data_IF_272490188796
#
_entry.id   IF_272490188796
#
_cell.length_a   1.000
_cell.length_b   1.000
_cell.length_c   1.000
_cell.angle_alpha   90.00
_cell.angle_beta   90.00
_cell.angle_gamma   90.00
#
_symmetry.space_group_name_H-M   'P 1'
#
loop_
_entity.id
_entity.type
_entity.pdbx_description
1 polymer ?
#
# COMPACT_ATOMS: atom_id res chain seq x y z
N UNK A 1 -21.26 9.88 6.04
CA UNK A 1 -20.28 10.45 5.77
C UNK A 1 -19.89 11.86 6.87
N UNK A 2 -20.73 12.61 6.29
CA UNK A 2 -20.55 14.20 6.72
C UNK A 2 -20.89 14.70 8.30
N UNK A 3 -21.94 13.72 8.86
CA UNK A 3 -22.40 13.59 10.48
C UNK A 3 -21.25 13.40 11.28
N UNK A 4 -20.14 12.52 11.05
CA UNK A 4 -18.99 12.82 12.46
C UNK A 4 -18.25 13.67 12.01
N UNK A 5 -18.13 14.60 11.00
CA UNK A 5 -17.54 15.29 10.30
C UNK A 5 -18.28 17.18 10.85
N UNK A 6 -19.45 17.01 11.19
CA UNK A 6 -20.27 18.23 11.49
C UNK A 6 -20.32 18.40 13.22
N UNK A 7 -20.42 17.21 13.66
CA UNK A 7 -20.22 16.97 15.11
C UNK A 7 -18.91 17.36 15.81
N UNK A 8 -18.08 17.35 15.05
CA UNK A 8 -15.86 17.37 15.20
C UNK A 8 -16.19 19.08 15.40
N UNK A 9 -16.33 19.26 14.11
CA UNK A 9 -16.50 20.73 13.70
C UNK A 9 -17.41 21.75 14.96
N UNK A 10 -18.77 21.38 15.15
CA UNK A 10 -19.09 21.72 16.48
C UNK A 10 -18.42 21.76 18.19
N UNK A 11 -18.17 20.42 18.09
CA UNK A 11 -17.03 20.28 19.26
C UNK A 11 -16.07 21.70 19.35
N UNK A 12 -15.18 21.39 18.07
CA UNK A 12 -14.14 22.40 18.11
C UNK A 12 -14.39 23.78 18.40
N UNK A 13 -15.41 24.22 17.90
CA UNK A 13 -16.03 25.54 18.23
C UNK A 13 -16.21 26.06 19.21
N UNK A 14 -16.89 24.96 19.76
CA UNK A 14 -17.63 25.26 21.53
C UNK A 14 -16.92 24.62 22.71
N UNK A 15 -15.67 24.07 22.21
CA UNK A 15 -14.51 23.82 23.25
C UNK A 15 -13.87 25.32 23.55
N UNK A 16 -13.52 25.52 21.58
CA UNK A 16 -12.43 26.71 21.65
C UNK A 16 -13.22 28.02 22.72
N UNK A 17 -14.89 27.95 22.09
CA UNK A 17 -15.59 29.26 22.62
C UNK A 17 -15.56 29.39 24.48
N UNK A 18 -15.34 27.48 24.89
CA UNK A 18 -16.15 27.55 26.46
C UNK A 18 -14.67 28.11 27.30
N UNK A 19 -13.42 27.59 26.73
CA UNK A 19 -12.41 27.54 27.60
C UNK A 19 -11.62 29.05 27.19
N UNK A 20 -11.26 29.63 26.02
CA UNK A 20 -10.76 30.95 25.79
C UNK A 20 -12.08 31.98 25.51
N UNK A 21 -13.16 31.74 25.69
CA UNK A 21 -14.28 32.69 25.88
C UNK A 21 -14.46 33.78 24.18
N UNK A 22 -13.55 33.36 23.36
CA UNK A 22 -14.27 34.21 21.96
C UNK A 22 -13.21 32.81 21.02
N UNK A 23 -13.77 32.83 20.03
CA UNK A 23 -13.34 31.90 18.57
C UNK A 23 -12.14 32.73 17.83
N UNK A 24 -10.85 33.17 17.68
CA UNK A 24 -9.96 33.19 17.19
C UNK A 24 -9.26 32.35 16.59
N UNK A 25 -8.19 32.27 15.70
CA UNK A 25 -6.92 31.51 15.49
C UNK A 25 -6.28 31.05 16.23
N UNK A 26 -6.22 31.73 16.82
CA UNK A 26 -4.97 31.26 18.00
C UNK A 26 -5.67 30.82 19.02
N UNK A 27 -7.12 30.71 19.20
CA UNK A 27 -7.93 29.78 19.97
C UNK A 27 -7.83 28.88 19.71
N UNK A 28 -7.98 28.36 18.39
CA UNK A 28 -8.85 27.15 17.53
C UNK A 28 -7.39 26.48 17.51
N UNK A 29 -6.21 26.99 17.36
CA UNK A 29 -4.60 26.73 17.16
C UNK A 29 -4.56 25.79 18.58
N UNK A 30 -5.16 26.02 19.94
CA UNK A 30 -4.48 25.77 20.77
C UNK A 30 -4.96 23.87 20.95
N UNK A 31 -3.97 23.07 21.93
CA UNK A 31 -4.06 21.94 21.65
C UNK A 31 -5.18 21.17 22.69
N UNK A 32 -5.91 22.02 23.18
CA UNK A 32 -7.45 21.73 24.44
C UNK A 32 -8.40 21.49 22.65
N UNK A 33 -8.94 22.10 21.93
CA UNK A 33 -9.77 22.46 21.04
C UNK A 33 -9.55 21.34 19.91
N UNK A 34 -8.11 21.49 19.82
CA UNK A 34 -7.51 20.21 18.35
C UNK A 34 -8.11 19.14 19.32
N UNK A 35 -7.41 18.63 20.40
CA UNK A 35 -7.81 17.37 20.81
C UNK A 35 -9.31 16.73 20.90
N UNK A 36 -10.03 17.67 21.48
CA UNK A 36 -11.58 17.45 21.74
C UNK A 36 -12.30 17.19 20.07
N UNK A 37 -11.70 18.13 19.26
CA UNK A 37 -12.36 17.81 17.71
C UNK A 37 -12.19 16.50 17.54
N UNK A 38 -10.92 16.46 17.59
CA UNK A 38 -10.06 15.02 16.54
C UNK A 38 -10.80 13.97 17.64
N UNK A 39 -10.97 14.05 18.81
CA UNK A 39 -11.86 12.59 19.53
C UNK A 39 -12.81 12.50 19.07
N UNK A 40 -13.62 13.51 19.46
CA UNK A 40 -15.27 13.37 18.53
C UNK A 40 -15.17 12.97 17.28
N UNK A 41 -14.43 13.47 16.26
CA UNK A 41 -14.42 12.93 15.14
C UNK A 41 -14.18 11.76 14.56
N UNK A 42 -13.56 11.05 15.63
CA UNK A 42 -13.25 9.41 15.69
C UNK A 42 -14.16 8.87 16.01
N UNK A 43 -14.48 9.12 17.22
CA UNK A 43 -15.58 8.61 18.06
C UNK A 43 -17.01 8.05 17.53
N UNK A 44 -17.50 9.27 16.74
CA UNK A 44 -18.96 9.82 16.56
C UNK A 44 -18.99 9.16 15.15
N UNK A 45 -17.68 8.80 14.43
CA UNK A 45 -18.03 8.24 12.83
C UNK A 45 -18.23 6.80 13.23
N UNK A 46 -17.05 6.41 13.98
CA UNK A 46 -17.26 4.85 14.64
C UNK A 46 -18.83 4.59 14.80
N UNK A 47 -19.32 4.89 15.51
CA UNK A 47 -20.65 5.14 16.14
C UNK A 47 -21.79 4.82 15.14
N UNK A 48 -21.76 6.26 14.33
CA UNK A 48 -22.65 6.09 13.54
C UNK A 48 -22.75 4.99 12.58
N UNK A 49 -21.18 4.47 12.19
CA UNK A 49 -21.07 2.79 10.90
C UNK A 49 -21.21 2.14 11.67
N UNK A 50 -21.69 1.90 12.89
CA UNK A 50 -21.96 0.74 13.89
C UNK A 50 -23.49 0.78 13.91
N UNK A 51 -24.04 1.98 14.10
CA UNK A 51 -25.58 2.37 14.31
C UNK A 51 -25.62 1.94 13.19
N UNK A 52 -25.28 2.25 11.90
CA UNK A 52 -26.21 2.36 10.47
C UNK A 52 -26.11 0.72 10.00
N UNK A 53 -24.76 0.12 10.73
CA UNK A 53 -24.53 -1.67 10.15
C UNK A 53 -25.76 -1.95 10.86
N UNK A 54 -25.77 -1.92 11.88
CA UNK A 54 -26.88 -2.89 12.84
C UNK A 54 -28.22 -2.52 12.42
N UNK A 55 -28.67 -1.06 11.76
CA UNK A 55 -30.06 -0.43 11.45
C UNK A 55 -30.49 -1.22 10.24
N UNK A 56 -29.38 -1.38 9.23
CA UNK A 56 -29.87 -2.33 7.74
C UNK A 56 -28.25 -2.96 7.93
N UNK A 57 -28.62 -4.19 8.20
CA UNK A 57 -27.64 -5.18 8.30
C UNK A 57 -27.48 -5.53 6.26
N UNK A 58 -26.39 -5.69 5.73
CA UNK A 58 -26.71 -6.38 4.34
C UNK A 58 -26.12 -7.44 4.82
N UNK A 59 -26.61 -8.53 4.51
CA UNK A 59 -26.66 -10.16 4.05
C UNK A 59 -25.71 -10.23 2.87
N UNK A 60 -24.55 -9.81 2.36
CA UNK A 60 -23.48 -9.49 1.40
C UNK A 60 -23.34 -11.31 1.60
N UNK A 61 -23.34 -11.62 -0.13
CA UNK A 61 -23.15 -13.43 -0.52
C UNK A 61 -21.36 -13.35 -1.14
N UNK A 62 -20.54 -13.10 -0.21
CA UNK A 62 -19.15 -13.29 -1.11
C UNK A 62 -18.92 -13.91 -2.75
N UNK A 63 -20.10 -14.78 -3.04
CA UNK A 63 -19.93 -15.94 -3.78
C UNK A 63 -20.17 -14.95 -5.18
N UNK A 64 -21.31 -13.38 -5.36
CA UNK A 64 -21.18 -13.29 -6.74
C UNK A 64 -19.41 -12.40 -6.60
N UNK A 65 -19.09 -12.36 -5.92
CA UNK A 65 -17.56 -11.27 -5.77
C UNK A 65 -16.74 -12.11 -6.82
N UNK A 66 -16.62 -13.66 -6.27
CA UNK A 66 -15.85 -14.44 -7.10
C UNK A 66 -16.38 -15.02 -8.57
N UNK A 67 -17.71 -14.75 -9.32
CA UNK A 67 -17.89 -14.70 -10.12
C UNK A 67 -17.63 -13.91 -11.03
N UNK A 68 -16.87 -12.12 -10.98
CA UNK A 68 -16.62 -11.67 -11.38
C UNK A 68 -15.51 -11.63 -12.50
N UNK A 69 -16.18 -11.71 -13.40
CA UNK A 69 -15.22 -12.36 -15.06
C UNK A 69 -14.57 -10.77 -14.86
N UNK A 70 -12.83 -11.25 -14.74
CA UNK A 70 -11.48 -10.77 -15.42
C UNK A 70 -12.16 -10.18 -16.42
N UNK A 71 -12.24 -8.94 -16.96
CA UNK A 71 -12.24 -8.53 -18.26
C UNK A 71 -10.87 -8.83 -18.93
N UNK A 72 -9.66 -8.87 -18.30
CA UNK A 72 -7.85 -8.65 -18.81
C UNK A 72 -7.34 -9.46 -17.63
N UNK A 73 -7.25 -10.67 -18.53
CA UNK A 73 -6.31 -11.59 -17.40
C UNK A 73 -5.31 -11.66 -18.37
N UNK A 74 -4.59 -10.17 -17.95
CA UNK A 74 -3.26 -9.68 -18.65
C UNK A 74 -2.05 -10.91 -18.01
N UNK A 75 -1.59 -11.97 -18.15
CA UNK A 75 -0.60 -12.40 -17.85
C UNK A 75 0.87 -12.04 -18.59
N UNK A 76 0.76 -11.19 -19.15
CA UNK A 76 1.74 -11.26 -19.88
C UNK A 76 2.53 -10.59 -19.16
N UNK A 77 3.97 -11.35 -18.77
CA UNK A 77 5.17 -11.50 -18.45
C UNK A 77 5.44 -11.88 -16.47
N UNK A 78 3.93 -12.83 -16.20
CA UNK A 78 4.41 -13.40 -15.45
C UNK A 78 4.29 -15.11 -15.40
N UNK A 79 5.58 -16.13 -14.66
CA UNK A 79 5.50 -17.17 -14.43
C UNK A 79 4.53 -17.60 -14.33
N UNK A 80 4.03 -19.15 -14.72
CA UNK A 80 3.45 -19.79 -13.97
C UNK A 80 3.70 -20.45 -13.06
N UNK A 81 5.26 -20.48 -12.33
CA UNK A 81 5.25 -20.59 -10.69
C UNK A 81 4.54 -19.33 -10.14
N UNK A 82 4.49 -18.52 -10.63
CA UNK A 82 3.94 -16.83 -9.60
C UNK A 82 2.87 -16.68 -9.22
N UNK A 83 2.16 -18.00 -10.10
CA UNK A 83 0.45 -18.05 -9.87
C UNK A 83 0.36 -19.38 -8.54
N UNK A 84 1.39 -20.26 -8.24
CA UNK A 84 1.68 -21.32 -7.39
C UNK A 84 0.95 -20.88 -5.95
N UNK A 85 -0.26 -21.79 -5.19
CA UNK A 85 -0.68 -20.97 -4.07
C UNK A 85 0.82 -20.75 -2.81
N UNK A 86 1.27 -21.69 -3.15
CA UNK A 86 2.81 -22.04 -2.22
C UNK A 86 3.43 -20.37 -2.29
N UNK A 87 3.63 -19.99 -3.28
CA UNK A 87 4.59 -18.92 -3.67
C UNK A 87 3.46 -17.81 -3.17
N UNK A 88 2.39 -17.56 -3.28
CA UNK A 88 1.24 -16.52 -3.13
C UNK A 88 1.44 -16.61 -1.51
N UNK A 89 1.19 -17.88 -0.71
CA UNK A 89 1.10 -17.71 0.58
C UNK A 89 2.49 -17.14 1.36
N UNK A 90 3.53 -17.55 0.74
CA UNK A 90 4.65 -17.13 1.59
C UNK A 90 4.71 -15.63 1.37
N UNK A 91 4.62 -14.59 -0.17
CA UNK A 91 4.73 -13.35 0.00
C UNK A 91 3.77 -12.94 0.38
N UNK A 92 2.68 -13.52 0.39
CA UNK A 92 1.81 -13.02 1.73
C UNK A 92 2.45 -12.60 3.08
N UNK A 93 2.75 -14.04 3.84
CA UNK A 93 3.18 -13.94 5.05
C UNK A 93 4.70 -13.04 4.93
N UNK A 94 5.50 -12.80 4.12
CA UNK A 94 6.37 -11.93 4.07
C UNK A 94 6.10 -10.64 4.25
N UNK A 95 4.94 -10.02 3.66
CA UNK A 95 4.43 -8.63 3.28
C UNK A 95 3.97 -8.49 4.83
N UNK A 96 2.74 -9.36 5.15
CA UNK A 96 2.19 -9.27 6.62
C UNK A 96 3.26 -9.03 7.60
N UNK A 97 4.23 -9.93 7.60
CA UNK A 97 5.27 -10.10 8.76
C UNK A 97 5.95 -8.57 9.38
N UNK A 98 6.36 -8.47 8.19
CA UNK A 98 6.96 -6.46 7.78
C UNK A 98 6.38 -5.88 7.62
N UNK A 99 5.03 -5.63 7.37
CA UNK A 99 4.18 -4.76 7.40
C UNK A 99 3.57 -4.36 8.58
N UNK A 100 2.88 -5.22 9.25
CA UNK A 100 3.04 -5.54 11.15
C UNK A 100 3.42 -4.85 11.68
N UNK A 101 5.39 -5.28 11.50
CA UNK A 101 6.37 -4.89 12.41
C UNK A 101 6.37 -3.40 12.13
N UNK A 102 6.14 -2.87 10.73
CA UNK A 102 6.37 -1.60 10.61
C UNK A 102 5.12 -0.46 11.30
N UNK A 103 3.53 -1.58 11.15
CA UNK A 103 2.55 -1.15 11.61
C UNK A 103 3.00 -0.53 13.38
N UNK A 104 3.27 -1.76 14.14
CA UNK A 104 3.56 -1.32 15.11
C UNK A 104 4.96 -0.36 15.92
N UNK A 105 5.94 -0.46 14.99
CA UNK A 105 7.13 0.69 15.06
C UNK A 105 6.40 2.07 14.98
N UNK A 106 5.86 2.66 13.88
CA UNK A 106 5.65 3.60 13.63
C UNK A 106 4.15 4.59 14.11
N UNK A 107 3.04 3.31 14.59
CA UNK A 107 2.01 3.67 15.34
C UNK A 107 1.97 3.35 16.90
N UNK A 108 2.54 2.75 17.21
CA UNK A 108 2.93 2.77 19.03
C UNK A 108 4.19 3.29 18.98
N UNK A 109 5.08 2.19 18.77
CA UNK A 109 6.43 2.65 19.60
C UNK A 109 6.64 3.95 18.86
N UNK A 110 6.78 4.48 18.07
CA UNK A 110 7.23 5.84 17.47
C UNK A 110 6.42 7.53 18.44
N UNK A 111 5.37 7.12 18.23
CA UNK A 111 4.52 7.81 18.69
C UNK A 111 4.72 7.91 20.91
N UNK A 112 5.09 6.89 21.19
CA UNK A 112 5.63 6.39 22.53
C UNK A 112 6.76 6.99 22.83
N UNK A 113 7.84 6.86 21.86
CA UNK A 113 8.75 7.56 22.07
C UNK A 113 9.36 9.17 22.30
N UNK A 114 7.95 9.60 21.57
CA UNK A 114 7.75 10.81 21.73
C UNK A 114 6.93 11.52 23.00
N UNK A 115 6.45 10.51 23.81
CA UNK A 115 5.11 10.75 24.78
C UNK A 115 6.31 11.54 26.13
N UNK A 116 7.71 10.73 26.37
CA UNK A 116 8.56 11.01 27.87
C UNK A 116 9.31 12.79 27.01
N UNK A 117 9.31 13.20 26.28
CA UNK A 117 9.94 14.24 26.36
C UNK A 117 9.37 15.51 26.36
N UNK A 118 8.26 15.48 26.61
CA UNK A 118 6.87 16.53 27.15
C UNK A 118 6.83 17.91 26.47
N UNK A 119 7.44 18.90 26.71
CA UNK A 119 7.96 19.83 26.00
C UNK A 119 9.36 19.71 24.97
N UNK A 120 8.66 19.73 23.56
CA UNK A 120 10.22 19.33 22.68
C UNK A 120 10.98 20.45 22.82
N UNK A 121 12.46 20.37 22.95
CA UNK A 121 13.45 21.09 23.00
C UNK A 121 13.99 21.63 21.17
N UNK A 122 14.22 22.39 21.24
CA UNK A 122 14.35 22.63 19.60
C UNK A 122 15.55 21.86 18.75
N UNK A 123 16.28 21.26 20.01
CA UNK A 123 17.66 20.27 19.36
C UNK A 123 16.48 18.66 19.37
N UNK A 124 15.48 18.36 19.88
CA UNK A 124 14.60 17.45 20.03
C UNK A 124 14.13 17.32 18.26
N UNK A 125 13.54 18.17 18.70
CA UNK A 125 12.52 18.87 16.91
C UNK A 125 13.41 18.71 15.86
N UNK A 126 14.60 19.52 15.81
CA UNK A 126 15.48 19.67 14.47
C UNK A 126 16.16 18.09 14.56
N UNK A 127 16.63 17.39 15.77
CA UNK A 127 16.77 15.92 15.22
C UNK A 127 15.48 15.01 14.22
N UNK A 128 14.60 14.89 15.01
CA UNK A 128 13.39 14.21 13.79
C UNK A 128 13.36 14.61 12.21
N UNK A 129 13.34 16.46 12.52
CA UNK A 129 13.06 16.66 11.11
C UNK A 129 14.53 16.59 10.28
N UNK A 130 16.01 16.29 10.86
CA UNK A 130 16.79 15.88 9.91
C UNK A 130 16.80 14.21 9.72
N UNK A 131 15.90 13.47 10.20
CA UNK A 131 15.50 11.79 10.22
C UNK A 131 14.78 12.28 9.13
N UNK A 132 13.69 12.56 9.16
CA UNK A 132 12.92 12.80 8.00
C UNK A 132 13.04 12.80 6.49
N UNK A 133 13.68 14.46 6.81
CA UNK A 133 14.63 14.56 5.60
C UNK A 133 16.01 13.47 5.00
N UNK A 134 16.33 12.87 5.38
CA UNK A 134 17.82 12.14 5.08
C UNK A 134 17.25 10.62 5.00
N UNK A 135 16.05 9.99 5.21
CA UNK A 135 15.07 9.02 4.80
C UNK A 135 14.73 9.48 3.50
N UNK A 136 13.63 10.94 3.52
CA UNK A 136 13.03 10.99 2.46
C UNK A 136 14.07 11.06 0.82
N UNK A 137 15.68 11.73 0.92
CA UNK A 137 16.52 11.07 0.37
C UNK A 137 16.83 9.76 -0.89
N UNK A 138 16.49 9.07 0.56
CA UNK A 138 17.08 7.64 0.00
C UNK A 138 15.98 6.99 -0.49
N UNK A 139 14.74 7.05 0.22
CA UNK A 139 13.52 6.55 -0.63
C UNK A 139 12.70 7.25 -1.70
N UNK A 140 13.29 8.59 -2.39
CA UNK A 140 13.38 8.91 -3.44
C UNK A 140 14.35 8.48 -4.55
N UNK A 141 15.81 7.71 -3.71
CA UNK A 141 16.78 7.28 -4.21
C UNK A 141 15.92 5.92 -4.96
N UNK A 142 15.62 5.20 -4.09
CA UNK A 142 15.20 3.75 -4.61
C UNK A 142 13.99 3.62 -5.07
N UNK A 143 12.75 4.88 -5.26
CA UNK A 143 11.36 5.15 -6.22
C UNK A 143 12.26 5.48 -7.53
N UNK A 144 13.37 5.87 -7.72
CA UNK A 144 13.56 6.36 -9.37
C UNK A 144 14.63 4.78 -9.91
N UNK A 145 15.04 4.69 -8.76
CA UNK A 145 16.18 3.56 -9.37
C UNK A 145 15.96 1.80 -9.37
N UNK A 146 14.82 2.00 -8.43
CA UNK A 146 14.33 0.42 -8.50
C UNK A 146 13.32 0.04 -9.62
N UNK A 147 12.62 0.65 -9.98
CA UNK A 147 12.27 0.10 -11.66
C UNK A 147 12.89 0.40 -12.57
N UNK A 148 14.13 1.36 -13.01
CA UNK A 148 14.87 1.68 -13.83
C UNK A 148 15.89 0.31 -13.69
N UNK A 149 16.34 -0.20 -12.47
CA UNK A 149 17.01 -1.56 -11.83
C UNK A 149 16.33 -3.02 -12.88
N UNK A 150 14.97 -2.79 -12.39
CA UNK A 150 14.43 -4.19 -12.60
C UNK A 150 14.17 -4.23 -14.27
N UNK A 151 13.76 -3.26 -14.69
CA UNK A 151 13.37 -2.72 -16.21
C UNK A 151 14.44 -3.16 -17.29
N UNK A 152 16.06 -3.11 -16.89
CA UNK A 152 16.65 -3.29 -17.47
C UNK A 152 16.97 -4.30 -18.66
N UNK A 153 16.44 -5.16 -18.25
CA UNK A 153 16.23 -6.68 -19.49
C UNK A 153 15.29 -5.71 -20.78
N UNK A 154 14.22 -5.30 -20.28
CA UNK A 154 13.29 -5.01 -21.48
C UNK A 154 14.05 -3.85 -22.16
N UNK A 155 14.72 -2.70 -21.18
CA UNK A 155 15.58 -1.28 -22.14
C UNK A 155 16.38 -2.01 -23.46
N UNK A 156 17.41 -3.47 -22.83
CA UNK A 156 18.22 -3.71 -23.47
C UNK A 156 17.85 -4.59 -24.64
N UNK A 157 16.73 -5.58 -24.72
CA UNK A 157 15.92 -6.07 -25.43
C UNK A 157 15.01 -5.26 -26.52
N UNK A 158 14.57 -3.99 -26.33
CA UNK A 158 14.22 -2.88 -26.84
C UNK A 158 15.20 -2.75 -28.09
N UNK A 159 16.29 -2.08 -27.13
CA UNK A 159 17.49 -1.60 -27.87
C UNK A 159 18.19 -2.39 -28.85
N UNK A 160 18.31 -3.94 -28.00
CA UNK A 160 18.84 -5.20 -29.45
C UNK A 160 18.12 -5.08 -30.51
N UNK A 161 16.55 -4.97 -30.73
CA UNK A 161 16.01 -5.29 -31.49
C UNK A 161 15.65 -3.41 -32.82
N UNK A 162 15.88 -2.55 -32.01
CA UNK A 162 16.11 -1.56 -32.98
C UNK A 162 17.60 -1.57 -33.95
N UNK A 163 18.06 -2.44 -33.33
CA UNK A 163 19.91 -2.75 -33.89
C UNK A 163 19.74 -4.39 -35.02
N UNK A 164 18.64 -4.34 -34.71
CA UNK A 164 18.24 -5.14 -36.16
C UNK A 164 19.15 -7.04 -35.39
N UNK A 165 19.60 -7.23 -34.12
CA UNK A 165 19.79 -8.08 -33.42
C UNK A 165 18.70 -8.82 -33.46
N UNK A 166 18.70 -10.25 -33.59
CA UNK A 166 17.03 -10.98 -32.98
C UNK A 166 17.42 -10.96 -31.70
N UNK A 167 16.21 -11.19 -31.22
CA UNK A 167 16.22 -11.16 -29.62
C UNK A 167 16.45 -12.67 -29.50
N UNK A 168 17.47 -13.06 -28.28
CA UNK A 168 17.97 -13.81 -27.61
C UNK A 168 16.47 -14.92 -27.38
N UNK A 169 15.56 -14.41 -26.80
CA UNK A 169 14.31 -14.79 -26.34
C UNK A 169 13.67 -15.58 -27.56
N UNK A 170 13.52 -14.72 -29.20
CA UNK A 170 12.55 -15.51 -29.89
C UNK A 170 13.66 -17.05 -30.77
N UNK A 171 14.75 -16.52 -30.34
CA UNK A 171 15.81 -17.77 -30.78
C UNK A 171 15.67 -19.31 -29.41
N UNK A 172 15.67 -18.83 -28.70
CA UNK A 172 15.43 -19.66 -27.58
C UNK A 172 13.91 -20.35 -27.90
N UNK A 173 12.33 -19.30 -27.58
CA UNK A 173 11.42 -19.61 -28.23
C UNK A 173 11.21 -20.84 -29.14
N UNK A 174 12.37 -20.28 -30.32
CA UNK A 174 12.49 -21.58 -31.95
C UNK A 174 12.48 -22.20 -31.13
N UNK A 175 13.84 -22.66 -30.54
CA UNK A 175 14.66 -23.28 -30.12
C UNK A 175 13.89 -25.28 -29.34
N UNK A 176 13.12 -24.47 -28.60
CA UNK A 176 11.99 -25.07 -27.68
C UNK A 176 11.46 -25.30 -28.22
N UNK A 177 10.26 -24.75 -29.34
CA UNK A 177 9.15 -25.17 -29.73
C UNK A 177 9.37 -26.28 -31.13
N UNK A 178 10.83 -26.33 -31.82
CA UNK A 178 11.72 -27.08 -32.26
C UNK A 178 11.63 -28.37 -32.03
N UNK A 179 11.99 -28.82 -30.50
CA UNK A 179 12.40 -29.58 -29.70
C UNK A 179 10.99 -30.39 -29.10
N UNK A 180 9.85 -29.21 -29.27
CA UNK A 180 8.80 -30.18 -28.58
C UNK A 180 8.25 -30.50 -29.89
N UNK A 181 8.21 -30.53 -30.59
CA UNK A 181 7.54 -31.23 -31.91
C UNK A 181 8.29 -32.36 -32.27
N UNK A 182 9.63 -32.35 -32.60
CA UNK A 182 10.34 -33.55 -32.44
C UNK A 182 10.18 -34.81 -31.20
N UNK A 183 9.88 -34.03 -30.37
CA UNK A 183 9.83 -35.45 -28.99
C UNK A 183 8.29 -35.59 -29.42
N UNK A 184 7.43 -35.10 -29.19
CA UNK A 184 5.65 -35.52 -30.07
C UNK A 184 5.71 -36.37 -31.48
N UNK A 185 6.41 -36.49 -32.25
CA UNK A 185 6.48 -37.27 -33.68
C UNK A 185 6.93 -38.21 -33.51
N UNK A 186 8.22 -38.35 -32.15
CA UNK A 186 8.51 -39.29 -31.78
C UNK A 186 7.81 -40.60 -31.03
N UNK A 187 7.14 -40.13 -30.22
CA UNK A 187 6.17 -40.75 -29.03
C UNK A 187 5.29 -41.47 -30.03
N UNK A 188 4.79 -40.69 -30.99
CA UNK A 188 3.55 -41.02 -31.90
C UNK A 188 3.81 -42.27 -32.51
N UNK A 189 4.76 -42.07 -33.15
CA UNK A 189 5.42 -43.37 -34.04
C UNK A 189 6.06 -45.02 -33.41
N UNK A 190 6.35 -44.79 -31.99
CA UNK A 190 6.62 -46.02 -31.26
C UNK A 190 5.37 -46.73 -30.38
N UNK A 191 4.12 -46.00 -30.66
CA UNK A 191 2.78 -47.03 -30.00
C UNK A 191 2.12 -47.85 -31.52
N UNK A 192 2.91 -47.84 -32.65
CA UNK A 192 1.80 -48.01 -33.14
C UNK A 192 2.61 -49.21 -33.99
#
# INVERSE_FOLDING_TARGET
AWGGMILAFITWFVVAQAQSGEITVDTLGKLEPNLAGNIVAIVSSGLIHVVCSLVKPQNYDFKSMGEIKMLEDDQSGLDPKDYEDKFLSEAKAWVMKWGMAFTIVMVIIWPLLSVPAGVFSKGYWSMWVFISIAWSFVATGVIIWLPIYESRDTFINVFNSILGRKSMKQEEAKIGAEQTTETTETTETTET
#
